data_IF_375623094151
#
_entry.id   IF_375623094151
#
_cell.length_a   1.000
_cell.length_b   1.000
_cell.length_c   1.000
_cell.angle_alpha   90.00
_cell.angle_beta   90.00
_cell.angle_gamma   90.00
#
_symmetry.space_group_name_H-M   'P 1'
#
loop_
_entity.id
_entity.type
_entity.pdbx_description
1 polymer ?
#
# COMPACT_ATOMS: atom_id res chain seq x y z
N UNK A 1 8.45 12.33 24.82
CA UNK A 1 7.36 12.32 24.13
C UNK A 1 6.02 13.05 23.94
N UNK A 2 6.32 14.12 23.17
CA UNK A 2 5.07 14.97 23.59
C UNK A 2 4.15 14.44 22.49
N UNK A 3 2.90 14.37 23.33
CA UNK A 3 1.78 13.52 22.80
C UNK A 3 1.17 14.61 21.88
N UNK A 4 1.51 14.76 20.35
CA UNK A 4 0.91 16.04 19.61
C UNK A 4 -0.85 15.87 20.03
N UNK A 5 -1.16 16.82 20.60
CA UNK A 5 -2.32 16.94 21.42
C UNK A 5 -3.15 17.86 20.24
N UNK A 6 -2.72 18.46 19.34
CA UNK A 6 -3.34 19.30 18.19
C UNK A 6 -4.12 18.07 17.49
N UNK A 7 -5.55 19.03 17.74
CA UNK A 7 -6.79 17.91 16.86
C UNK A 7 -6.30 17.86 15.35
N UNK A 8 -6.65 16.63 14.47
CA UNK A 8 -6.12 16.92 12.93
C UNK A 8 -6.45 17.79 12.27
N UNK A 9 -6.13 18.08 11.45
CA UNK A 9 -6.75 18.73 10.36
C UNK A 9 -7.67 18.42 9.86
N UNK A 10 -9.02 18.80 9.16
CA UNK A 10 -9.94 18.15 8.72
C UNK A 10 -10.34 18.70 7.39
N UNK A 11 -11.18 17.67 6.70
CA UNK A 11 -11.51 18.35 5.12
C UNK A 11 -13.15 18.11 4.88
N UNK A 12 -13.75 18.91 4.58
CA UNK A 12 -15.10 18.12 4.09
C UNK A 12 -15.20 17.51 2.67
N UNK A 13 -15.50 15.85 3.14
CA UNK A 13 -15.88 15.27 2.08
C UNK A 13 -17.36 14.86 2.65
N UNK A 14 -17.98 14.25 1.48
CA UNK A 14 -19.29 13.67 1.23
C UNK A 14 -20.03 14.14 2.71
N UNK A 15 -20.10 15.53 2.86
CA UNK A 15 -21.08 16.58 4.07
C UNK A 15 -20.23 16.42 5.37
N UNK A 16 -18.94 15.32 5.17
CA UNK A 16 -18.40 15.02 6.48
C UNK A 16 -17.33 15.78 7.00
N UNK A 17 -16.68 15.51 8.19
CA UNK A 17 -15.46 16.21 8.17
C UNK A 17 -14.73 15.02 8.48
N UNK A 18 -13.64 15.22 7.93
CA UNK A 18 -12.85 13.45 7.66
C UNK A 18 -11.17 14.21 7.96
N UNK A 19 -10.35 13.56 8.75
CA UNK A 19 -9.10 13.88 9.66
C UNK A 19 -8.35 13.99 8.39
N UNK A 20 -7.02 14.97 8.37
CA UNK A 20 -5.82 14.58 7.20
C UNK A 20 -5.11 14.56 8.30
N UNK A 21 -4.62 13.14 7.91
CA UNK A 21 -3.42 13.08 8.87
C UNK A 21 -2.38 13.56 8.55
N UNK A 22 -1.57 14.34 9.88
CA UNK A 22 -0.22 14.65 9.72
C UNK A 22 0.90 13.47 9.59
N UNK A 23 2.09 13.86 8.89
CA UNK A 23 2.87 13.24 9.44
C UNK A 23 4.49 13.70 9.19
N UNK A 24 5.51 13.00 9.51
CA UNK A 24 6.84 13.67 9.23
C UNK A 24 7.10 13.69 8.03
N UNK A 25 7.92 14.94 7.64
CA UNK A 25 8.70 14.40 6.06
C UNK A 25 10.25 15.02 6.51
N UNK A 26 10.62 14.02 5.74
CA UNK A 26 12.09 13.57 5.60
C UNK A 26 12.85 14.09 4.87
N UNK A 27 13.60 14.61 4.70
CA UNK A 27 14.56 15.36 3.89
C UNK A 27 15.94 13.98 2.89
N UNK A 28 15.51 14.18 2.31
CA UNK A 28 16.17 13.21 0.89
C UNK A 28 17.70 13.12 1.18
N UNK A 29 18.11 13.94 0.97
CA UNK A 29 19.62 14.72 0.33
C UNK A 29 20.05 14.45 1.99
N UNK A 30 19.86 15.26 2.84
CA UNK A 30 20.14 14.49 4.50
C UNK A 30 20.00 12.85 4.85
N UNK A 31 18.85 12.30 4.57
CA UNK A 31 18.89 11.01 4.42
C UNK A 31 20.60 10.08 3.63
N UNK A 32 20.28 10.52 2.42
CA UNK A 32 21.60 9.92 1.37
C UNK A 32 22.52 10.37 2.27
N UNK A 33 23.23 11.47 2.56
CA UNK A 33 24.25 11.76 3.43
C UNK A 33 24.57 10.79 4.91
N UNK A 34 23.26 10.02 5.09
CA UNK A 34 23.21 9.20 6.07
C UNK A 34 23.81 10.30 7.87
N UNK A 35 22.93 11.26 7.15
CA UNK A 35 22.53 12.33 8.40
C UNK A 35 22.27 11.76 10.08
N UNK A 36 22.60 12.04 10.80
CA UNK A 36 21.89 10.55 12.24
C UNK A 36 20.62 11.56 12.51
N UNK A 37 20.36 12.88 12.76
CA UNK A 37 19.14 12.99 13.19
C UNK A 37 17.91 12.44 12.03
N UNK A 38 18.52 12.64 10.56
CA UNK A 38 17.71 12.45 9.83
C UNK A 38 17.24 11.11 9.82
N UNK A 39 18.50 9.80 9.92
CA UNK A 39 17.67 8.89 10.22
C UNK A 39 17.26 8.25 11.37
N UNK A 40 17.44 8.90 12.20
CA UNK A 40 16.40 8.78 13.91
C UNK A 40 15.10 9.15 13.42
N UNK A 41 15.01 10.38 12.75
CA UNK A 41 13.42 10.39 12.56
C UNK A 41 12.86 10.05 11.49
N UNK A 42 13.29 9.42 10.61
CA UNK A 42 12.96 7.79 9.60
C UNK A 42 12.10 6.95 9.65
N UNK A 43 13.35 6.47 10.78
CA UNK A 43 13.21 5.20 11.71
C UNK A 43 12.18 5.34 12.65
N UNK A 44 11.95 6.16 13.35
CA UNK A 44 10.66 6.44 14.24
C UNK A 44 9.55 6.62 13.53
N UNK A 45 9.48 7.30 12.15
CA UNK A 45 8.34 7.65 11.31
C UNK A 45 7.97 5.99 10.85
N UNK A 46 9.23 4.99 10.45
CA UNK A 46 8.27 4.07 9.83
C UNK A 46 7.89 2.75 11.61
N UNK A 47 8.27 3.04 12.46
CA UNK A 47 8.43 2.35 14.04
C UNK A 47 6.97 2.75 14.53
N UNK A 48 6.75 3.83 14.44
CA UNK A 48 5.44 4.54 15.09
C UNK A 48 4.40 4.59 13.97
N UNK A 49 4.18 5.34 12.95
CA UNK A 49 3.34 5.40 11.99
C UNK A 49 3.22 4.60 10.93
N UNK A 50 4.77 3.91 10.08
CA UNK A 50 4.57 2.76 8.88
C UNK A 50 4.63 3.83 8.11
N UNK A 51 4.21 5.63 7.51
CA UNK A 51 4.19 6.79 6.85
C UNK A 51 4.72 7.69 7.22
N UNK A 52 5.49 8.67 5.64
CA UNK A 52 6.15 9.50 6.33
C UNK A 52 6.23 10.56 4.57
N UNK A 53 6.16 11.63 4.59
CA UNK A 53 6.75 12.50 3.61
C UNK A 53 7.99 12.13 3.25
N UNK A 54 8.62 12.40 1.77
CA UNK A 54 10.42 12.26 1.26
C UNK A 54 9.98 13.93 0.50
N UNK A 55 11.04 14.85 1.31
CA UNK A 55 11.55 15.74 0.51
C UNK A 55 12.26 15.78 -0.53
N UNK A 56 12.17 16.22 -1.92
CA UNK A 56 12.80 15.56 -3.08
C UNK A 56 13.02 17.16 -3.73
N UNK A 57 12.78 18.41 -3.10
CA UNK A 57 13.17 19.60 -3.97
C UNK A 57 14.67 19.84 -3.68
N UNK A 58 15.29 19.41 -3.18
CA UNK A 58 16.50 19.58 -2.57
C UNK A 58 17.55 18.78 -3.97
N UNK A 59 18.66 19.72 -4.36
CA UNK A 59 19.39 19.40 -5.13
C UNK A 59 20.04 17.40 -5.35
N UNK A 60 19.77 16.97 -4.74
CA UNK A 60 19.98 15.39 -4.72
C UNK A 60 18.64 15.24 -4.97
N UNK A 61 17.26 15.50 -4.80
CA UNK A 61 16.03 14.97 -4.92
C UNK A 61 15.42 15.79 -6.27
N UNK A 62 15.77 16.81 -6.79
CA UNK A 62 15.21 17.35 -7.90
C UNK A 62 15.48 16.42 -9.03
N UNK A 63 16.04 15.60 -9.50
CA UNK A 63 16.00 14.71 -10.73
C UNK A 63 14.78 13.64 -10.30
N UNK A 64 14.57 13.51 -9.07
CA UNK A 64 13.49 12.23 -8.77
C UNK A 64 12.30 13.47 -9.66
N UNK A 65 12.16 14.51 -9.21
CA UNK A 65 10.52 15.30 -9.82
C UNK A 65 11.08 15.73 -11.09
N UNK A 66 11.87 15.29 -11.63
CA UNK A 66 11.83 15.51 -13.35
C UNK A 66 11.20 14.81 -13.77
N UNK A 67 12.08 13.29 -13.63
CA UNK A 67 11.90 11.81 -14.11
C UNK A 67 10.38 11.62 -13.48
N UNK A 68 9.59 12.05 -12.52
CA UNK A 68 8.68 11.44 -12.47
C UNK A 68 7.41 12.34 -13.48
N UNK A 69 7.92 14.14 -13.42
CA UNK A 69 7.23 14.70 -14.48
C UNK A 69 6.78 13.99 -15.98
N UNK A 70 8.47 13.26 -16.45
CA UNK A 70 8.22 12.74 -17.72
C UNK A 70 7.44 11.46 -18.01
N UNK A 71 7.37 11.14 -16.47
CA UNK A 71 6.63 9.62 -16.02
C UNK A 71 5.39 9.87 -16.34
N UNK A 72 4.53 11.25 -16.00
CA UNK A 72 3.04 11.60 -15.71
C UNK A 72 2.73 11.58 -17.48
N UNK A 73 3.88 12.72 -17.75
CA UNK A 73 3.52 12.75 -19.36
C UNK A 73 3.43 11.98 -20.23
N UNK A 74 4.11 10.64 -20.02
CA UNK A 74 3.75 9.27 -20.74
C UNK A 74 2.99 8.49 -20.10
N UNK A 75 2.10 8.54 -19.19
CA UNK A 75 1.19 8.22 -18.31
C UNK A 75 -0.16 8.55 -19.08
N UNK A 76 -0.23 10.39 -19.21
CA UNK A 76 -1.39 10.58 -19.73
C UNK A 76 -1.74 10.15 -20.85
N UNK A 77 -0.12 10.09 -21.82
CA UNK A 77 -0.17 10.07 -23.54
C UNK A 77 -0.81 8.26 -23.58
N UNK A 78 -0.54 7.23 -22.85
CA UNK A 78 -0.55 6.15 -22.69
C UNK A 78 -2.17 5.77 -22.05
N UNK A 79 -2.39 6.34 -21.46
CA UNK A 79 -3.99 5.99 -21.37
C UNK A 79 -5.21 7.04 -21.54
N UNK A 80 -4.92 8.08 -22.51
CA UNK A 80 -5.56 8.44 -23.93
C UNK A 80 -5.63 7.26 -25.10
N UNK A 81 -4.91 6.42 -25.16
CA UNK A 81 -4.74 5.71 -26.03
C UNK A 81 -6.63 4.78 -26.31
N UNK A 82 -6.69 4.22 -27.26
CA UNK A 82 -7.46 2.85 -27.72
C UNK A 82 -6.94 1.42 -26.78
N UNK A 83 -8.31 1.05 -26.45
CA UNK A 83 -8.12 -0.08 -25.09
C UNK A 83 -7.26 -1.40 -26.12
N UNK A 84 -7.22 -1.50 -27.44
CA UNK A 84 -7.01 -2.54 -28.19
C UNK A 84 -4.72 -2.01 -27.85
N UNK A 85 -4.44 -0.98 -27.77
CA UNK A 85 -3.23 0.33 -28.02
C UNK A 85 -3.00 -0.62 -26.22
N UNK A 86 -3.58 -0.11 -25.11
CA UNK A 86 -3.47 -0.10 -23.83
C UNK A 86 -3.32 -2.09 -23.62
N UNK A 87 -3.94 -2.87 -23.91
CA UNK A 87 -4.48 -4.41 -23.66
C UNK A 87 -3.76 -5.04 -24.54
N UNK A 88 -2.75 -4.63 -25.12
CA UNK A 88 -1.63 -5.04 -26.01
C UNK A 88 -1.53 -6.97 -25.64
N UNK A 89 -0.77 -6.71 -24.80
CA UNK A 89 -0.61 -8.12 -23.59
C UNK A 89 -1.31 -7.87 -22.21
N UNK A 90 -2.64 -7.82 -22.58
CA UNK A 90 -3.48 -7.35 -20.79
C UNK A 90 -2.65 -8.09 -19.72
N UNK A 91 -3.17 -8.46 -18.75
CA UNK A 91 -2.30 -9.21 -17.89
C UNK A 91 -1.77 -10.33 -17.96
N UNK A 92 -0.52 -10.08 -18.29
CA UNK A 92 0.89 -11.00 -17.87
C UNK A 92 0.93 -12.19 -17.11
N UNK A 93 0.42 -11.57 -15.79
CA UNK A 93 0.44 -12.10 -14.73
C UNK A 93 0.38 -11.26 -13.43
N UNK A 94 -0.26 -11.55 -12.46
CA UNK A 94 -1.05 -11.16 -11.61
C UNK A 94 -0.30 -9.90 -11.50
N UNK A 95 0.60 -9.40 -11.28
CA UNK A 95 1.53 -7.72 -11.11
C UNK A 95 2.49 -7.81 -12.41
N UNK A 96 2.13 -8.02 -13.64
CA UNK A 96 2.93 -7.76 -14.83
C UNK A 96 1.50 -6.99 -15.75
N UNK A 97 1.86 -5.68 -16.67
CA UNK A 97 0.94 -5.71 -17.94
C UNK A 97 -0.03 -4.76 -17.36
N UNK A 98 -0.72 -4.31 -18.49
CA UNK A 98 -2.40 -3.41 -18.14
C UNK A 98 -3.54 -4.51 -17.44
N UNK A 99 -4.38 -3.54 -16.71
CA UNK A 99 -5.38 -3.88 -16.30
C UNK A 99 -6.30 -2.90 -16.64
N UNK A 100 -7.75 -3.35 -17.23
CA UNK A 100 -8.62 -2.31 -17.38
C UNK A 100 -9.86 -2.16 -16.63
N UNK A 101 -10.29 -1.05 -16.65
CA UNK A 101 -11.42 -0.78 -15.78
C UNK A 101 -12.41 -1.89 -15.08
N UNK A 102 -12.48 -2.04 -13.40
CA UNK A 102 -13.35 -2.78 -13.56
C UNK A 102 -12.87 -3.98 -13.08
N UNK A 103 -11.61 -4.58 -13.05
CA UNK A 103 -10.64 -5.50 -13.23
C UNK A 103 -10.85 -6.13 -11.87
N UNK A 104 -10.93 -5.25 -10.75
CA UNK A 104 -10.25 -5.24 -9.22
C UNK A 104 -11.65 -5.33 -8.55
N UNK A 105 -11.53 -5.69 -7.38
CA UNK A 105 -12.74 -5.42 -6.11
C UNK A 105 -12.74 -3.68 -5.89
N UNK A 106 -13.72 -2.93 -5.61
CA UNK A 106 -13.50 -1.62 -5.59
C UNK A 106 -13.29 -1.55 -3.90
N UNK A 107 -13.82 0.12 -3.54
CA UNK A 107 -13.52 0.21 -2.07
C UNK A 107 -14.19 0.21 -1.32
N UNK A 108 -15.54 -1.14 -2.05
CA UNK A 108 -16.46 -1.69 -0.94
C UNK A 108 -16.37 -2.83 -1.41
N UNK A 109 -16.90 -3.77 0.04
CA UNK A 109 -17.67 -4.93 -0.49
C UNK A 109 -19.21 -5.08 -1.53
N UNK A 110 -18.77 -6.11 -2.28
CA UNK A 110 -19.75 -5.59 -3.45
C UNK A 110 -19.29 -5.15 -4.90
N UNK A 111 -18.41 -4.31 -4.63
CA UNK A 111 -17.97 -3.26 -5.92
C UNK A 111 -16.88 -3.56 -6.67
N UNK A 112 -16.84 -3.04 -8.32
CA UNK A 112 -15.63 -2.64 -8.83
C UNK A 112 -14.96 -1.83 -8.72
N UNK A 113 -13.65 -1.75 -9.28
CA UNK A 113 -12.60 -0.47 -9.00
C UNK A 113 -13.34 0.23 -10.27
N UNK A 114 -12.88 1.67 -10.01
CA UNK A 114 -12.78 2.50 -11.08
C UNK A 114 -11.42 2.88 -11.78
N UNK A 115 -10.62 2.13 -11.61
CA UNK A 115 -8.72 2.76 -12.55
C UNK A 115 -8.48 1.99 -13.53
N UNK A 116 -7.96 1.96 -14.20
CA UNK A 116 -7.11 1.50 -15.07
C UNK A 116 -5.50 1.86 -14.62
N UNK A 117 -4.76 0.32 -14.78
CA UNK A 117 -3.33 0.10 -14.06
C UNK A 117 -2.38 -0.19 -15.20
N UNK A 118 -1.16 0.34 -15.29
CA UNK A 118 -0.18 -0.63 -16.36
C UNK A 118 1.25 -0.62 -15.24
N UNK A 119 1.31 -1.76 -14.95
CA UNK A 119 2.55 -2.39 -14.13
C UNK A 119 3.99 -2.83 -14.98
N UNK A 120 5.38 -1.64 -15.14
CA UNK A 120 5.90 -1.95 -15.59
C UNK A 120 7.37 -2.71 -14.80
N UNK A 121 7.22 -3.89 -15.11
CA UNK A 121 8.74 -4.66 -14.44
C UNK A 121 10.00 -4.04 -14.13
N UNK A 122 10.82 -3.82 -13.04
CA UNK A 122 12.19 -3.38 -13.01
C UNK A 122 13.05 -4.48 -13.73
N UNK A 123 12.77 -5.63 -13.08
CA UNK A 123 13.86 -6.66 -14.01
C UNK A 123 13.58 -6.51 -15.23
N UNK A 124 12.03 -7.00 -16.01
CA UNK A 124 12.18 -6.70 -17.46
C UNK A 124 13.00 -5.90 -18.15
N UNK A 125 13.07 -4.58 -17.47
CA UNK A 125 13.34 -3.04 -17.74
C UNK A 125 14.95 -3.55 -18.04
N UNK A 126 15.33 -4.04 -16.92
CA UNK A 126 16.69 -3.96 -16.46
C UNK A 126 17.47 -5.16 -17.02
N UNK A 127 16.94 -6.39 -18.12
CA UNK A 127 16.93 -7.30 -18.99
C UNK A 127 16.80 -6.82 -20.56
N UNK A 128 15.97 -5.39 -20.59
CA UNK A 128 16.06 -5.16 -22.19
C UNK A 128 14.99 -6.08 -23.06
N UNK A 129 14.12 -6.57 -22.08
CA UNK A 129 13.02 -7.66 -22.55
C UNK A 129 11.60 -7.08 -21.55
N UNK A 130 11.36 -5.79 -21.89
CA UNK A 130 10.35 -5.88 -21.33
C UNK A 130 8.84 -5.99 -21.93
N UNK A 131 8.31 -6.17 -21.14
CA UNK A 131 6.22 -7.18 -22.02
C UNK A 131 5.37 -6.00 -21.55
N UNK A 132 6.04 -4.78 -22.43
CA UNK A 132 5.00 -3.40 -22.02
C UNK A 132 3.93 -3.12 -23.36
N UNK A 133 2.96 -2.68 -23.52
CA UNK A 133 2.43 -2.43 -25.44
C UNK A 133 3.74 -2.03 -25.58
N UNK A 134 3.90 -1.79 -26.79
CA UNK A 134 4.33 -1.75 -28.31
C UNK A 134 4.35 -0.37 -28.18
N UNK A 135 2.75 0.80 -28.40
CA UNK A 135 2.72 2.26 -28.14
C UNK A 135 3.70 2.78 -27.17
N UNK A 136 4.25 2.30 -26.15
CA UNK A 136 5.26 2.88 -25.55
C UNK A 136 6.82 2.34 -25.22
N UNK A 137 6.63 1.63 -26.42
CA UNK A 137 8.42 1.10 -26.60
C UNK A 137 9.32 1.67 -27.43
N UNK A 138 9.14 3.24 -27.57
CA UNK A 138 9.89 4.21 -28.73
C UNK A 138 11.12 3.91 -28.02
N UNK A 139 12.26 4.59 -27.88
CA UNK A 139 13.80 4.49 -27.64
C UNK A 139 13.54 5.90 -26.58
N UNK A 140 12.34 6.61 -26.83
CA UNK A 140 12.48 7.59 -25.69
C UNK A 140 11.55 7.31 -24.59
N UNK A 141 10.31 7.02 -25.02
CA UNK A 141 9.89 6.09 -23.74
C UNK A 141 10.15 5.17 -22.63
N UNK A 142 11.29 4.27 -23.36
CA UNK A 142 12.06 3.35 -22.66
C UNK A 142 13.31 3.72 -21.70
N UNK A 143 13.34 5.06 -22.39
CA UNK A 143 14.08 6.02 -21.27
C UNK A 143 13.47 6.49 -20.47
N UNK A 144 12.35 7.14 -20.61
CA UNK A 144 11.77 8.03 -19.24
C UNK A 144 11.42 6.58 -18.36
N UNK A 145 10.74 5.55 -18.70
CA UNK A 145 10.91 4.82 -17.84
C UNK A 145 11.93 3.66 -17.06
N UNK A 146 13.29 3.55 -17.84
CA UNK A 146 14.63 3.32 -17.35
C UNK A 146 14.81 4.60 -16.24
N UNK A 147 14.66 5.86 -16.12
CA UNK A 147 15.15 6.80 -15.24
C UNK A 147 14.14 6.98 -14.29
N UNK A 148 13.04 6.53 -14.62
CA UNK A 148 11.83 6.89 -13.56
C UNK A 148 12.48 5.52 -12.70
N UNK A 149 12.46 4.44 -13.07
CA UNK A 149 12.54 2.87 -12.62
C UNK A 149 13.74 3.21 -11.58
N UNK A 150 15.08 3.65 -12.23
CA UNK A 150 16.28 3.74 -11.66
C UNK A 150 16.68 4.83 -10.50
N UNK A 151 15.95 5.73 -10.42
CA UNK A 151 15.20 6.81 -9.59
C UNK A 151 14.90 6.84 -8.65
N UNK A 152 13.61 5.67 -8.36
CA UNK A 152 12.88 5.46 -7.62
C UNK A 152 13.73 3.88 -7.09
N UNK A 153 14.26 3.17 -7.70
CA UNK A 153 14.89 2.04 -7.33
C UNK A 153 16.40 2.77 -5.96
N UNK A 154 16.96 3.82 -6.51
CA UNK A 154 17.75 4.25 -5.83
C UNK A 154 17.81 5.23 -4.33
N UNK A 155 16.37 5.67 -4.74
CA UNK A 155 16.32 6.38 -3.00
C UNK A 155 15.58 5.22 -2.52
N UNK A 156 14.77 4.48 -2.72
CA UNK A 156 14.07 3.45 -1.68
C UNK A 156 15.46 2.65 -1.30
N UNK A 157 16.80 2.09 -1.81
CA UNK A 157 17.42 1.46 -1.04
C UNK A 157 18.34 2.46 -0.37
N UNK A 158 18.35 3.89 -0.37
CA UNK A 158 19.23 4.77 0.25
C UNK A 158 18.04 4.90 1.70
N UNK A 159 16.38 4.34 1.76
CA UNK A 159 15.67 4.60 2.95
C UNK A 159 16.03 3.40 3.73
N UNK A 160 16.02 2.16 3.10
CA UNK A 160 16.73 0.99 3.09
C UNK A 160 17.85 0.94 4.10
N UNK A 161 19.00 1.36 3.19
CA UNK A 161 20.31 1.71 3.76
C UNK A 161 20.37 2.58 5.27
N UNK A 162 19.69 3.74 5.03
CA UNK A 162 19.13 4.61 6.42
C UNK A 162 18.83 4.06 7.33
N UNK A 163 17.19 2.89 7.43
CA UNK A 163 17.00 2.30 8.39
C UNK A 163 17.78 0.94 8.63
N UNK A 164 18.53 0.36 7.96
CA UNK A 164 19.64 -0.53 8.47
C UNK A 164 20.29 0.05 9.41
N UNK A 165 21.08 1.10 9.09
CA UNK A 165 21.72 2.13 9.73
C UNK A 165 20.75 2.45 10.95
N UNK A 166 19.96 2.61 11.27
CA UNK A 166 19.45 3.16 11.99
C UNK A 166 19.16 2.05 13.25
N UNK A 167 18.85 0.89 12.63
CA UNK A 167 18.26 -0.30 13.50
C UNK A 167 19.78 -1.15 13.77
N UNK A 168 20.95 -0.01 13.90
CA UNK A 168 22.07 -1.06 14.32
C UNK A 168 22.40 -2.39 13.31
N UNK A 169 21.75 -3.00 12.03
CA UNK A 169 22.09 -4.00 11.30
C UNK A 169 23.46 -3.78 10.58
N UNK A 170 24.19 -5.26 10.29
CA UNK A 170 25.35 -5.10 9.96
C UNK A 170 25.35 -6.16 9.14
N UNK A 171 26.32 -6.68 7.51
CA UNK A 171 26.81 -7.37 7.05
C UNK A 171 25.36 -7.68 6.07
N UNK A 172 25.18 -9.17 6.27
CA UNK A 172 23.74 -9.62 5.80
C UNK A 172 22.58 -9.48 5.83
N UNK A 173 22.99 -8.91 7.49
CA UNK A 173 21.11 -8.55 8.11
C UNK A 173 20.50 -6.86 7.46
N UNK A 174 21.16 -6.31 6.98
CA UNK A 174 20.73 -4.87 6.37
C UNK A 174 19.88 -5.40 5.39
N UNK A 175 18.67 -4.25 5.43
CA UNK A 175 17.81 -4.73 4.71
C UNK A 175 17.73 -4.53 2.69
N UNK A 176 18.78 -3.44 2.71
CA UNK A 176 19.37 -3.71 1.15
C UNK A 176 19.77 -5.11 0.47
N UNK A 177 20.39 -5.61 1.20
CA UNK A 177 21.32 -6.84 1.08
C UNK A 177 20.01 -8.10 0.25
N UNK A 178 18.89 -7.49 0.97
CA UNK A 178 17.45 -8.45 0.62
C UNK A 178 17.16 -7.70 -0.62
N UNK A 179 17.57 -6.67 -1.70
CA UNK A 179 16.89 -6.03 -2.48
C UNK A 179 18.12 -5.98 -3.46
N UNK A 180 18.52 -6.91 -3.88
CA UNK A 180 20.03 -6.87 -5.38
C UNK A 180 19.34 -6.35 -6.72
N UNK A 181 19.69 -5.88 -7.47
CA UNK A 181 19.61 -5.61 -8.65
C UNK A 181 19.37 -6.86 -9.77
N UNK A 182 20.73 -8.00 -9.31
CA UNK A 182 21.16 -9.19 -10.26
C UNK A 182 20.11 -10.23 -9.95
N UNK A 183 19.17 -10.18 -8.56
CA UNK A 183 18.51 -10.97 -8.02
C UNK A 183 17.05 -11.17 -8.53
N UNK A 184 16.35 -11.95 -8.97
CA UNK A 184 15.08 -11.83 -9.28
C UNK A 184 14.19 -11.10 -8.18
N UNK A 185 13.20 -10.25 -8.70
CA UNK A 185 12.11 -9.34 -7.98
C UNK A 185 11.30 -9.34 -8.29
N UNK A 186 9.82 -9.22 -8.02
CA UNK A 186 8.32 -8.57 -8.60
C UNK A 186 8.31 -7.58 -8.13
N UNK A 187 9.62 -6.33 -7.90
CA UNK A 187 9.36 -5.32 -8.64
C UNK A 187 8.78 -4.02 -9.27
N UNK A 188 7.72 -3.33 -9.22
CA UNK A 188 7.36 -2.58 -10.43
C UNK A 188 7.22 -1.31 -9.69
N UNK A 189 6.80 -0.75 -11.20
CA UNK A 189 6.70 0.99 -11.64
C UNK A 189 5.27 0.65 -11.80
N UNK A 190 4.08 0.83 -11.07
CA UNK A 190 2.78 1.35 -11.65
C UNK A 190 2.05 3.05 -12.09
N UNK A 191 1.62 2.78 -12.91
CA UNK A 191 0.96 4.26 -13.41
C UNK A 191 -0.39 3.79 -13.29
N UNK A 192 -1.04 4.30 -12.17
CA UNK A 192 -2.51 4.22 -11.71
C UNK A 192 -3.90 5.24 -12.20
N UNK A 193 -4.56 5.44 -12.93
CA UNK A 193 -5.43 6.62 -13.43
C UNK A 193 -6.81 6.09 -13.06
N UNK A 194 -7.31 7.03 -12.36
CA UNK A 194 -8.92 6.81 -11.87
C UNK A 194 -9.64 8.01 -12.61
N UNK A 195 -10.90 7.53 -13.01
CA UNK A 195 -11.77 7.62 -13.62
C UNK A 195 -12.76 8.83 -13.06
N UNK A 196 -13.22 9.33 -13.11
CA UNK A 196 -14.60 10.16 -13.27
C UNK A 196 -15.52 9.41 -13.36
N UNK A 197 -16.32 9.42 -11.99
CA UNK A 197 -18.10 8.70 -12.32
C UNK A 197 -18.95 9.82 -12.35
N UNK A 198 -19.66 9.14 -12.56
CA UNK A 198 -21.53 10.49 -12.63
C UNK A 198 -22.06 9.58 -11.62
N UNK A 199 -21.95 8.71 -11.20
CA UNK A 199 -22.95 7.94 -10.48
C UNK A 199 -22.52 8.27 -8.90
N UNK A 200 -24.28 8.29 -8.62
CA UNK A 200 -24.01 8.69 -6.75
C UNK A 200 -23.74 7.35 -6.03
N UNK A 201 -23.38 6.25 -6.59
CA UNK A 201 -22.52 5.58 -6.15
C UNK A 201 -20.99 5.58 -5.73
N UNK A 202 -21.07 6.51 -5.59
CA UNK A 202 -19.43 7.41 -5.32
C UNK A 202 -18.65 6.54 -4.55
N UNK A 203 -19.05 5.32 -3.47
CA UNK A 203 -18.04 4.60 -2.44
C UNK A 203 -18.10 3.07 -3.10
N UNK A 204 -18.01 2.77 -3.93
CA UNK A 204 -17.65 1.64 -4.99
C UNK A 204 -16.51 1.81 -6.05
N UNK A 205 -15.93 2.99 -6.13
CA UNK A 205 -15.48 3.51 -7.22
C UNK A 205 -13.68 3.43 -6.54
N UNK A 206 -13.05 2.91 -6.15
CA UNK A 206 -11.08 2.93 -5.68
C UNK A 206 -10.53 2.00 -5.64
N UNK A 207 -9.60 2.36 -5.09
CA UNK A 207 -8.85 0.87 -4.41
C UNK A 207 -9.30 0.20 -3.13
N UNK A 208 -9.67 -0.96 -2.97
CA UNK A 208 -9.99 -1.35 -1.68
C UNK A 208 -8.60 -1.30 -0.91
N UNK A 209 -8.96 -1.25 0.27
CA UNK A 209 -8.71 -1.19 1.93
C UNK A 209 -7.27 -2.29 1.93
N UNK A 210 -6.08 -1.97 2.31
CA UNK A 210 -5.12 -2.91 2.26
C UNK A 210 -3.85 -2.53 2.64
N UNK A 211 -2.72 -3.84 3.12
CA UNK A 211 -1.74 -2.85 3.26
C UNK A 211 -0.86 -4.00 1.82
N UNK A 212 0.44 -2.92 1.39
CA UNK A 212 0.90 -3.26 0.99
C UNK A 212 1.70 -4.46 0.82
N UNK A 213 1.91 -5.47 -0.33
CA UNK A 213 3.17 -6.56 -0.35
C UNK A 213 4.64 -6.31 -0.15
N UNK A 214 4.99 -5.22 -0.64
CA UNK A 214 6.51 -4.47 -0.82
C UNK A 214 7.13 -4.56 0.18
N UNK A 215 8.49 -3.74 0.21
CA UNK A 215 9.03 -3.44 1.06
C UNK A 215 8.82 -1.96 1.65
N UNK A 216 9.04 -1.48 0.64
CA UNK A 216 8.77 0.09 0.76
C UNK A 216 7.49 0.25 -0.84
N UNK A 217 7.14 1.56 -0.34
CA UNK A 217 6.05 2.03 -1.25
C UNK A 217 6.57 3.22 -1.60
N UNK A 218 7.04 3.64 -2.52
CA UNK A 218 7.25 5.19 -3.39
C UNK A 218 6.22 5.65 -4.07
N UNK A 219 5.39 6.41 -3.29
CA UNK A 219 3.94 7.14 -4.39
C UNK A 219 3.92 8.46 -4.90
N UNK A 220 3.88 9.01 -5.36
CA UNK A 220 3.37 10.43 -6.31
C UNK A 220 2.08 10.31 -6.79
N UNK A 221 1.39 11.72 -6.39
CA UNK A 221 0.10 12.12 -6.68
C UNK A 221 -0.17 13.02 -6.74
N UNK A 222 -0.66 14.42 -7.26
CA UNK A 222 -1.27 15.22 -7.40
C UNK A 222 -2.39 15.52 -7.08
N UNK A 223 -3.05 15.08 -6.51
CA UNK A 223 -4.89 14.82 -6.88
C UNK A 223 -4.73 13.95 -5.13
N UNK A 224 -5.83 14.58 -4.54
CA UNK A 224 -6.72 13.99 -3.80
C UNK A 224 -7.21 12.73 -3.53
N UNK A 225 -7.30 11.71 -2.72
CA UNK A 225 -7.75 10.42 -2.77
C UNK A 225 -7.33 9.49 -2.09
N UNK A 226 -6.10 9.59 -2.21
CA UNK A 226 -5.33 8.44 -0.52
C UNK A 226 -6.02 8.42 0.72
N UNK A 227 -6.23 7.41 1.35
CA UNK A 227 -6.66 7.22 2.67
C UNK A 227 -5.74 6.51 3.30
N UNK A 228 -5.34 7.19 4.60
CA UNK A 228 -4.50 5.88 5.33
C UNK A 228 -5.17 5.95 6.66
N UNK A 229 -5.11 4.78 7.44
CA UNK A 229 -5.91 4.49 8.78
C UNK A 229 -4.35 3.81 9.41
N UNK A 230 -3.90 4.95 10.04
CA UNK A 230 -2.58 4.95 11.12
C UNK A 230 -3.00 3.80 12.06
N UNK A 231 -1.71 2.86 12.32
CA UNK A 231 -1.70 1.50 13.13
C UNK A 231 -2.32 2.74 15.03
N UNK A 232 -2.63 1.30 15.00
CA UNK A 232 -3.53 1.78 16.69
C UNK A 232 -2.56 2.00 17.73
N UNK A 233 -1.30 1.94 17.91
CA UNK A 233 0.02 2.93 18.38
C UNK A 233 -0.17 4.23 18.68
N UNK A 234 -0.40 4.98 17.59
CA UNK A 234 -1.39 6.50 17.12
C UNK A 234 -2.64 6.78 17.67
N UNK A 235 -3.71 5.52 17.95
CA UNK A 235 -4.68 5.96 18.66
C UNK A 235 -5.68 6.81 17.71
N UNK A 236 -5.92 6.28 16.07
CA UNK A 236 -6.43 6.72 14.94
C UNK A 236 -7.11 5.76 14.75
N UNK A 237 -8.65 5.26 15.34
CA UNK A 237 -9.77 4.50 14.75
C UNK A 237 -9.85 4.96 13.50
N UNK A 238 -10.04 5.72 12.50
CA UNK A 238 -10.34 6.56 11.23
C UNK A 238 -9.89 6.06 10.20
N UNK A 239 -10.52 6.03 8.98
CA UNK A 239 -9.25 6.36 7.51
C UNK A 239 -9.84 8.37 7.56
N UNK A 240 -8.27 8.41 7.42
CA UNK A 240 -8.44 10.27 6.78
C UNK A 240 -7.50 10.25 5.74
N UNK A 241 -7.24 11.05 4.95
CA UNK A 241 -6.79 11.68 4.12
C UNK A 241 -5.52 12.19 4.36
N UNK A 242 -4.64 11.73 2.94
CA UNK A 242 -3.27 12.73 2.83
C UNK A 242 -3.37 13.34 2.04
N UNK A 243 -2.71 14.69 2.60
CA UNK A 243 -3.17 15.99 1.56
C UNK A 243 -1.20 15.93 0.42
N UNK A 244 -2.06 15.83 -0.65
CA UNK A 244 -1.03 16.06 -1.69
C UNK A 244 0.17 17.51 -1.47
N UNK A 245 1.51 16.89 -1.48
CA UNK A 245 2.48 17.83 -1.00
C UNK A 245 3.11 18.08 -2.22
N UNK A 246 3.44 19.41 -2.98
CA UNK A 246 4.00 19.60 -4.17
C UNK A 246 5.57 19.48 -3.52
N UNK A 247 6.65 18.56 -4.45
CA UNK A 247 8.20 18.37 -4.50
C UNK A 247 8.31 17.03 -2.95
N UNK A 248 7.18 16.61 -2.52
CA UNK A 248 7.27 15.29 -2.18
C UNK A 248 6.71 13.72 -2.53
N UNK A 249 7.41 13.17 -2.64
CA UNK A 249 6.83 11.67 -2.40
C UNK A 249 6.03 11.43 -1.01
N UNK A 250 4.99 10.66 -1.11
CA UNK A 250 4.31 9.57 -0.07
C UNK A 250 5.48 8.72 0.13
N UNK A 251 5.46 8.04 1.30
CA UNK A 251 6.48 6.81 1.19
C UNK A 251 5.51 6.36 2.45
N UNK A 252 5.49 5.02 2.14
CA UNK A 252 4.88 3.82 3.58
C UNK A 252 6.18 2.70 3.11
N UNK A 253 6.01 1.94 4.24
CA UNK A 253 6.23 0.59 4.68
C UNK A 253 4.98 -0.39 4.07
N UNK A 254 5.56 -1.69 3.47
CA UNK A 254 4.78 -2.52 3.65
C UNK A 254 4.98 -4.01 4.28
N UNK A 255 4.58 -5.06 3.50
CA UNK A 255 4.23 -6.01 4.25
C UNK A 255 5.77 -6.57 5.09
N UNK A 256 6.42 -6.70 3.62
CA UNK A 256 7.83 -7.59 3.44
C UNK A 256 9.13 -6.78 4.36
N UNK A 257 8.51 -5.43 4.48
CA UNK A 257 9.79 -5.04 5.41
C UNK A 257 9.57 -5.02 6.57
N UNK A 258 7.95 -4.40 7.60
CA UNK A 258 7.16 -5.03 8.35
C UNK A 258 7.96 -6.67 9.11
N UNK A 259 7.69 -7.45 8.19
CA UNK A 259 8.48 -9.06 8.37
C UNK A 259 9.50 -9.02 8.73
N UNK A 260 10.93 -8.27 7.44
CA UNK A 260 11.81 -8.66 7.55
C UNK A 260 12.83 -7.46 9.18
N UNK A 261 12.13 -6.40 9.11
CA UNK A 261 11.94 -5.67 10.61
C UNK A 261 11.84 -6.62 12.05
N UNK A 262 11.19 -7.78 12.25
CA UNK A 262 10.51 -8.47 13.07
C UNK A 262 9.19 -7.98 13.48
N UNK A 263 8.39 -7.43 12.95
CA UNK A 263 7.23 -6.90 12.88
C UNK A 263 6.79 -5.47 13.76
N UNK A 264 8.77 -5.24 14.18
CA UNK A 264 8.88 -3.88 14.24
C UNK A 264 8.18 -2.65 13.82
N UNK A 265 8.20 -2.79 12.58
CA UNK A 265 8.21 -1.33 11.85
C UNK A 265 6.33 -1.56 11.32
N UNK A 266 5.78 -0.17 11.36
CA UNK A 266 4.51 -0.80 11.08
C UNK A 266 4.22 -0.69 9.80
N UNK A 267 2.92 -0.70 9.05
CA UNK A 267 2.35 -1.20 7.96
C UNK A 267 0.97 -0.57 7.64
N UNK A 268 0.49 0.81 7.43
CA UNK A 268 -0.66 1.81 6.85
C UNK A 268 -1.39 0.91 6.23
N UNK A 269 -2.80 0.76 6.73
CA UNK A 269 -4.12 0.61 5.87
C UNK A 269 -4.05 1.33 5.12
N UNK A 270 -4.63 1.08 3.57
CA UNK A 270 -4.78 2.56 2.96
C UNK A 270 -5.51 1.71 1.97
N UNK A 271 -6.47 2.94 1.35
CA UNK A 271 -7.45 3.35 0.42
C UNK A 271 -7.36 4.00 -0.73
N UNK A 272 -8.32 3.83 -2.11
CA UNK A 272 -8.14 5.53 -2.59
C UNK A 272 -9.35 5.66 -2.91
N UNK A 273 -9.81 6.39 -2.45
CA UNK A 273 -11.43 7.04 -2.92
C UNK A 273 -11.37 8.39 -3.74
N UNK A 274 -12.24 8.56 -4.65
CA UNK A 274 -12.77 10.14 -5.25
C UNK A 274 -12.76 11.06 -4.19
N UNK A 275 -12.09 12.09 -4.34
CA UNK A 275 -12.27 13.31 -3.22
C UNK A 275 -13.20 14.19 -4.12
N UNK A 276 -12.95 14.36 -5.18
CA UNK A 276 -13.86 15.01 -6.53
C UNK A 276 -14.13 14.01 -7.50
N UNK A 277 -15.55 13.58 -7.36
CA UNK A 277 -15.95 12.66 -8.06
C UNK A 277 -15.84 13.04 -9.62
N UNK A 278 -15.64 13.99 -10.22
CA UNK A 278 -15.57 14.61 -11.32
C UNK A 278 -14.18 14.78 -11.83
N UNK A 279 -13.13 14.32 -10.96
CA UNK A 279 -11.59 14.61 -11.83
C UNK A 279 -10.91 13.17 -11.64
N UNK A 280 -10.43 13.54 -12.68
CA UNK A 280 -9.42 12.17 -13.12
C UNK A 280 -8.06 12.35 -12.13
N UNK A 281 -8.37 11.43 -11.49
CA UNK A 281 -6.44 11.08 -10.61
C UNK A 281 -5.91 10.50 -11.36
N UNK A 282 -4.27 10.70 -10.37
CA UNK A 282 -3.18 9.79 -11.42
C UNK A 282 -2.40 9.96 -10.47
N UNK A 283 -1.82 8.38 -10.50
CA UNK A 283 -0.81 8.24 -9.55
C UNK A 283 0.22 6.90 -9.74
N UNK A 284 1.94 7.74 -9.77
CA UNK A 284 2.87 6.75 -10.15
C UNK A 284 3.55 6.01 -8.36
N UNK A 285 3.46 5.00 -8.58
CA UNK A 285 3.52 3.73 -7.36
C UNK A 285 4.76 3.01 -7.80
N UNK A 286 5.74 3.16 -7.11
CA UNK A 286 7.25 2.64 -7.35
C UNK A 286 6.95 1.28 -5.78
N UNK A 287 6.63 -0.10 -6.14
CA UNK A 287 6.85 -0.76 -5.46
C UNK A 287 7.70 -1.64 -5.18
N UNK A 288 9.06 -1.04 -3.87
CA UNK A 288 10.37 -2.17 -3.99
C UNK A 288 9.84 -3.60 -3.23
N UNK A 289 10.08 -4.33 -3.84
CA UNK A 289 9.93 -5.86 -3.46
C UNK A 289 10.90 -6.64 -3.01
N UNK A 290 11.13 -7.25 -1.77
CA UNK A 290 12.48 -8.05 -1.77
C UNK A 290 12.74 -8.83 -2.47
N UNK A 291 13.65 -9.61 -2.55
CA UNK A 291 13.96 -10.97 -3.14
C UNK A 291 13.67 -11.98 -3.25
N UNK A 292 12.65 -12.81 -4.66
CA UNK A 292 11.39 -13.77 -4.56
C UNK A 292 12.14 -14.92 -3.45
N UNK A 293 13.43 -15.07 -3.11
CA UNK A 293 13.83 -15.98 -2.52
C UNK A 293 14.19 -14.88 -0.81
N UNK A 294 13.97 -14.01 -0.45
CA UNK A 294 14.16 -13.81 0.65
C UNK A 294 13.30 -14.04 1.85
N UNK A 295 13.87 -15.24 2.70
CA UNK A 295 12.67 -15.40 4.15
C UNK A 295 12.72 -15.07 4.67
N UNK A 296 11.30 -14.73 5.19
CA UNK A 296 10.73 -13.98 6.12
C UNK A 296 10.12 -14.37 7.38
N UNK A 297 9.14 -14.58 8.64
CA UNK A 297 8.87 -14.85 9.30
C UNK A 297 7.49 -13.76 8.73
N UNK A 298 6.22 -14.45 9.02
CA UNK A 298 5.12 -13.27 8.81
C UNK A 298 4.56 -12.82 9.84
N UNK A 299 3.38 -12.32 10.08
CA UNK A 299 2.14 -12.23 10.90
C UNK A 299 1.30 -13.52 11.62
N UNK A 300 1.55 -14.61 11.21
CA UNK A 300 1.02 -15.81 11.40
C UNK A 300 1.97 -16.74 12.08
N UNK A 301 3.59 -16.50 11.92
CA UNK A 301 4.46 -16.66 12.58
C UNK A 301 5.29 -18.12 11.40
N UNK A 302 4.52 -18.37 10.08
CA UNK A 302 5.08 -18.63 8.73
C UNK A 302 6.46 -18.45 8.57
N UNK A 303 7.20 -19.43 8.09
CA UNK A 303 8.72 -18.84 7.19
C UNK A 303 7.97 -18.98 6.31
N UNK A 304 7.96 -17.84 5.11
CA UNK A 304 7.73 -17.96 3.76
C UNK A 304 8.71 -17.06 3.19
N UNK A 305 8.90 -17.01 1.77
CA UNK A 305 9.48 -16.27 0.82
C UNK A 305 8.79 -15.11 0.39
N UNK A 306 9.46 -13.88 0.16
CA UNK A 306 8.65 -12.63 -0.42
C UNK A 306 7.99 -13.19 -1.57
N UNK A 307 8.33 -14.05 -2.30
CA UNK A 307 7.60 -14.56 -3.71
C UNK A 307 6.67 -15.39 -3.83
N UNK A 308 6.65 -16.34 -2.78
CA UNK A 308 5.41 -16.98 -1.86
C UNK A 308 4.40 -15.82 -1.10
N UNK A 309 5.02 -14.74 -0.29
CA UNK A 309 3.57 -13.99 0.33
C UNK A 309 3.39 -13.30 -0.92
N UNK A 310 3.88 -12.95 -2.17
CA UNK A 310 3.55 -11.75 -3.52
C UNK A 310 2.61 -13.11 -4.01
N UNK A 311 2.86 -14.06 -4.15
CA UNK A 311 1.95 -14.54 -4.68
C UNK A 311 0.29 -15.34 -4.12
N UNK A 312 0.61 -15.21 -2.72
CA UNK A 312 -0.69 -15.90 -1.80
C UNK A 312 -1.47 -14.59 -1.50
N UNK A 313 -0.75 -13.12 -1.56
CA UNK A 313 -1.46 -12.24 -0.98
C UNK A 313 -2.15 -11.16 -2.53
N UNK A 314 -1.60 -11.71 -3.65
CA UNK A 314 -2.05 -11.19 -5.14
C UNK A 314 -3.39 -11.93 -5.16
N UNK A 315 -3.22 -13.64 -4.70
CA UNK A 315 -4.23 -14.49 -4.83
C UNK A 315 -5.97 -14.02 -4.17
N UNK A 316 -5.40 -13.47 -3.19
CA UNK A 316 -6.31 -12.71 -1.93
C UNK A 316 -7.01 -11.45 -2.76
N UNK A 317 -6.32 -10.97 -3.69
CA UNK A 317 -6.71 -10.28 -4.25
C UNK A 317 -7.67 -10.17 -5.48
N UNK A 318 -7.24 -11.17 -6.30
CA UNK A 318 -8.09 -11.31 -7.12
C UNK A 318 -8.91 -12.35 -6.96
N UNK A 319 -9.48 -13.20 -5.72
CA UNK A 319 -9.93 -14.08 -5.84
C UNK A 319 -11.64 -13.39 -5.48
N UNK A 320 -12.77 -14.34 -6.04
CA UNK A 320 -14.42 -13.62 -5.76
C UNK A 320 -14.03 -13.05 -4.53
N UNK A 321 -15.26 -12.48 -3.73
CA UNK A 321 -15.27 -11.93 -2.96
C UNK A 321 -15.96 -13.07 -1.89
N UNK A 322 -16.56 -13.90 -1.53
CA UNK A 322 -16.39 -15.16 -0.90
C UNK A 322 -15.34 -15.51 -0.56
N UNK A 323 -14.61 -15.87 -1.52
CA UNK A 323 -12.84 -16.40 -1.38
C UNK A 323 -12.30 -15.61 -0.41
N UNK A 324 -12.46 -14.13 -0.97
CA UNK A 324 -11.39 -13.11 0.10
C UNK A 324 -11.98 -12.99 1.65
N UNK A 325 -13.39 -12.93 1.74
CA UNK A 325 -13.79 -13.61 3.32
C UNK A 325 -13.52 -14.58 3.85
N UNK A 326 -13.15 -15.42 3.22
CA UNK A 326 -12.42 -16.70 3.69
C UNK A 326 -11.08 -16.66 4.07
N UNK A 327 -10.00 -15.66 3.31
CA UNK A 327 -8.88 -15.85 3.80
C UNK A 327 -8.33 -15.65 4.81
N UNK A 328 -7.15 -15.46 5.45
CA UNK A 328 -6.89 -15.05 6.80
C UNK A 328 -6.72 -13.84 6.71
N UNK A 329 -7.44 -13.58 8.25
CA UNK A 329 -7.66 -11.54 8.11
C UNK A 329 -6.81 -10.67 8.24
N UNK A 330 -5.43 -11.58 8.49
CA UNK A 330 -3.99 -11.07 7.92
C UNK A 330 -3.66 -11.08 6.78
N UNK A 331 -4.03 -11.48 5.91
CA UNK A 331 -3.66 -11.57 4.73
C UNK A 331 -4.10 -10.26 3.78
N UNK A 332 -5.12 -9.82 4.10
CA UNK A 332 -5.39 -8.61 3.55
C UNK A 332 -4.83 -7.48 3.55
N UNK A 333 -4.76 -7.48 5.13
CA UNK A 333 -4.33 -6.30 6.19
C UNK A 333 -2.24 -6.82 6.68
N UNK A 334 -1.53 -7.64 6.27
CA UNK A 334 -0.57 -7.85 6.94
C UNK A 334 -0.28 -8.09 8.06
N UNK A 335 -1.41 -8.45 8.81
CA UNK A 335 -1.16 -8.69 10.01
C UNK A 335 -1.51 -7.03 11.12
N UNK A 336 -2.00 -6.23 10.33
CA UNK A 336 -2.47 -5.23 10.84
C UNK A 336 -3.92 -5.18 11.27
N UNK A 337 -4.10 -4.47 12.46
CA UNK A 337 -5.33 -5.02 13.28
C UNK A 337 -6.16 -3.39 12.74
N UNK A 338 -7.26 -3.45 12.55
CA UNK A 338 -8.43 -2.22 12.47
C UNK A 338 -8.72 -2.59 13.96
N UNK A 339 -8.11 -2.01 15.06
CA UNK A 339 -8.69 -1.64 15.94
C UNK A 339 -10.08 -0.65 16.05
N UNK A 340 -10.97 -0.80 16.15
CA UNK A 340 -12.26 0.10 16.83
C UNK A 340 -13.36 -0.79 15.58
N UNK A 341 -13.52 -1.56 14.91
CA UNK A 341 -14.64 -1.97 13.82
C UNK A 341 -13.97 -3.22 13.39
N UNK A 342 -14.04 -4.20 14.44
CA UNK A 342 -14.12 -5.51 14.12
C UNK A 342 -14.20 -6.60 15.29
N UNK A 343 -13.63 -5.81 16.58
CA UNK A 343 -13.71 -6.78 17.90
C UNK A 343 -15.35 -7.06 17.94
N UNK A 344 -16.36 -8.09 17.45
CA UNK A 344 -17.31 -8.19 18.60
C UNK A 344 -17.26 -8.14 19.94
N UNK A 345 -17.62 -7.10 20.37
CA UNK A 345 -18.04 -7.28 22.06
C UNK A 345 -18.57 -8.51 22.39
N UNK A 346 -17.42 -9.24 23.05
CA UNK A 346 -18.06 -10.23 23.61
C UNK A 346 -19.39 -10.16 23.98
N UNK A 347 -20.66 -10.71 23.58
CA UNK A 347 -21.86 -10.90 24.09
C UNK A 347 -21.44 -11.30 25.29
N UNK A 348 -21.72 -11.38 26.51
CA UNK A 348 -22.07 -11.93 27.79
C UNK A 348 -22.59 -12.92 27.44
N UNK A 349 -22.16 -14.31 27.45
CA UNK A 349 -22.96 -15.78 27.48
C UNK A 349 -23.65 -15.60 28.34
N UNK A 350 -25.26 -15.65 27.72
CA UNK A 350 -26.10 -15.89 28.42
C UNK A 350 -26.01 -16.72 29.74
N UNK A 351 -26.31 -16.23 30.87
CA UNK A 351 -26.69 -16.77 32.16
C UNK A 351 -27.66 -17.98 32.45
N UNK A 352 -26.99 -19.55 32.34
CA UNK A 352 -27.66 -20.36 32.34
C UNK A 352 -29.30 -20.12 33.44
N UNK A 353 -30.30 -19.75 33.08
CA UNK A 353 -31.68 -19.85 34.14
C UNK A 353 -31.63 -21.25 34.62
N UNK A 354 -31.40 -21.38 35.66
CA UNK A 354 -31.79 -22.77 36.26
C UNK A 354 -33.01 -23.56 36.04
N UNK A 355 -33.21 -24.25 35.16
CA UNK A 355 -34.73 -25.26 34.88
C UNK A 355 -35.06 -25.56 36.37
N UNK A 356 -36.28 -24.79 36.91
CA UNK A 356 -36.68 -25.28 38.14
C UNK A 356 -37.57 -26.86 37.91
N UNK A 357 -36.67 -27.54 38.40
CA UNK A 357 -37.29 -28.92 38.53
C UNK A 357 -38.78 -29.09 39.09
N UNK A 358 -39.70 -29.62 38.35
CA UNK A 358 -40.97 -29.30 38.71
C UNK A 358 -41.42 -31.01 39.05
N UNK A 359 -41.56 -30.81 40.41
CA UNK A 359 -42.27 -31.87 41.45
C UNK A 359 -43.51 -32.30 41.19
N UNK A 360 -43.64 -33.56 40.42
CA UNK A 360 -44.62 -33.97 40.09
C UNK A 360 -45.38 -34.66 41.19
N UNK A 361 -46.60 -34.67 41.25
CA UNK A 361 -47.33 -35.25 42.66
C UNK A 361 -47.81 -36.56 42.55
N UNK A 362 -47.78 -37.01 43.96
CA UNK A 362 -47.78 -38.48 44.44
C UNK A 362 -49.51 -38.37 44.16
N UNK A 363 -49.51 -39.73 43.63
CA UNK A 363 -51.03 -40.05 43.48
C UNK A 363 -51.06 -41.35 44.87
N UNK A 364 -51.41 -40.98 46.01
CA UNK A 364 -52.14 -41.79 46.80
C UNK A 364 -53.60 -42.25 46.97
N UNK A 365 -53.24 -43.87 46.72
CA UNK A 365 -54.76 -45.04 46.51
C UNK A 365 -56.08 -44.19 47.54
N UNK A 366 -57.33 -44.36 47.23
CA UNK A 366 -58.02 -45.13 47.61
C UNK A 366 -59.24 -45.60 47.11
N UNK A 367 -59.48 -46.89 47.37
CA UNK A 367 -60.93 -47.52 46.75
C UNK A 367 -60.96 -48.97 46.02
#
# INVERSE_FOLDING_TARGET
>A
MVVNTDMPETVEWQGKQVPVWPMQTIDYGRLLSQDTAEIEKVLNACLEEGYFYLDLKGIDGRRMLADQKETLDLMHRFFEMPIEAKNEFGLISSHLGYEPVGSRTGARAGSKDGYEMLKVSRDEIQRDSPKIPNAIKTSSDMKILENSIGSCNTITKVILSALSTGMNLTGASRFEMSHRNERPSTTTLSMMHYLPSDSLDENSMGHQKHTDISSLTLLFSEQWGLQIRPPGVCGAREMGFVAPKPGCAFVHVGDSLRFASGMKMQSCIHRVVPFDPSEHRYSIAYFLRAEDDTMFQDSEGRFITAGQWHDEKFKAFTDPELWQAMAPKSMILGGMKEDGEDEPVAKEAPVPVAAALAVAPEVSAQA
#
